data_IF_689126670719
#
_entry.id   IF_689126670719
#
_cell.length_a   1.000
_cell.length_b   1.000
_cell.length_c   1.000
_cell.angle_alpha   90.00
_cell.angle_beta   90.00
_cell.angle_gamma   90.00
#
_symmetry.space_group_name_H-M   'P 1'
#
loop_
_entity.id
_entity.type
_entity.pdbx_description
1 polymer ?
#
# COMPACT_ATOMS: atom_id res chain seq x y z
N UNK A 1 9.91 7.37 5.04
CA UNK A 1 10.28 5.97 4.84
C UNK A 1 9.56 5.23 3.67
N UNK A 2 9.76 5.16 2.57
CA UNK A 2 9.19 4.35 1.38
C UNK A 2 9.14 2.56 1.94
N UNK A 3 7.76 2.50 1.92
CA UNK A 3 7.20 1.12 2.17
C UNK A 3 6.45 0.47 0.54
N UNK A 4 7.15 -0.91 0.12
CA UNK A 4 6.98 -1.17 -0.72
C UNK A 4 5.48 -2.74 -0.31
N UNK A 5 3.80 -2.35 -0.93
CA UNK A 5 3.11 -3.21 -0.38
C UNK A 5 2.68 -4.34 -1.54
N UNK A 6 2.74 -5.04 -1.79
CA UNK A 6 1.99 -6.30 -2.87
C UNK A 6 0.71 -6.63 -2.09
N UNK A 7 -0.40 -7.16 -3.36
CA UNK A 7 -1.63 -7.41 -2.81
C UNK A 7 -2.49 -7.84 -3.55
N UNK A 8 -3.15 -8.66 -4.04
CA UNK A 8 -4.24 -9.15 -4.98
C UNK A 8 -5.23 -8.38 -5.22
N UNK A 9 -5.72 -8.22 -4.22
CA UNK A 9 -7.25 -7.65 -4.16
C UNK A 9 -7.30 -6.37 -3.24
N UNK A 10 -8.08 -5.99 -3.82
CA UNK A 10 -8.72 -4.29 -3.26
C UNK A 10 -8.31 -4.30 -1.50
N UNK A 11 -9.60 -5.53 -1.27
CA UNK A 11 -10.10 -5.48 -0.32
C UNK A 11 -8.65 -5.58 0.98
N UNK A 12 -7.52 -6.36 0.54
CA UNK A 12 -6.33 -7.10 0.80
C UNK A 12 -5.56 -5.38 1.09
N UNK A 13 -5.50 -4.65 0.21
CA UNK A 13 -4.76 -3.41 0.29
C UNK A 13 -5.81 -2.48 1.16
N UNK A 14 -6.95 -2.18 1.26
CA UNK A 14 -7.84 -1.37 2.30
C UNK A 14 -7.26 -1.51 3.54
N UNK A 15 -6.70 -3.05 3.55
CA UNK A 15 -6.59 -3.12 4.97
C UNK A 15 -5.69 -2.95 5.68
N UNK A 16 -5.03 -3.49 5.07
CA UNK A 16 -3.29 -2.91 5.31
C UNK A 16 -2.68 -1.71 5.37
N UNK A 17 -3.72 -0.69 4.47
CA UNK A 17 -3.88 0.20 4.44
C UNK A 17 -4.39 0.91 5.96
N UNK A 18 -5.20 0.69 6.65
CA UNK A 18 -5.95 1.22 7.72
C UNK A 18 -5.21 0.48 8.92
N UNK A 19 -4.33 -0.10 9.00
CA UNK A 19 -3.51 -0.90 9.87
C UNK A 19 -2.31 -0.57 9.60
N UNK A 20 -1.66 0.45 8.35
CA UNK A 20 -0.65 1.60 8.45
C UNK A 20 -0.54 2.42 9.24
N UNK A 21 -2.27 3.12 8.71
CA UNK A 21 -2.99 4.19 9.30
C UNK A 21 -3.00 4.49 10.52
N UNK A 22 -3.54 3.60 11.63
CA UNK A 22 -3.57 3.67 12.37
C UNK A 22 -2.32 3.71 13.87
N UNK A 23 -1.00 3.55 13.21
CA UNK A 23 0.27 3.89 13.88
C UNK A 23 1.25 4.75 13.11
N UNK A 24 1.28 5.09 11.91
CA UNK A 24 2.02 5.87 11.05
C UNK A 24 1.15 7.10 10.22
N UNK A 25 1.54 7.93 9.88
CA UNK A 25 1.09 9.11 8.92
C UNK A 25 1.66 8.51 7.67
N UNK A 26 0.09 8.30 6.72
CA UNK A 26 0.47 8.12 5.11
C UNK A 26 0.71 9.10 4.32
N UNK A 27 1.74 9.77 4.19
CA UNK A 27 2.15 11.10 3.37
C UNK A 27 2.08 10.97 2.24
N UNK A 28 2.15 9.96 1.27
CA UNK A 28 1.58 9.56 -0.32
C UNK A 28 1.38 8.42 -0.52
N UNK A 29 0.56 7.76 -1.63
CA UNK A 29 0.55 6.40 -1.76
C UNK A 29 0.43 6.62 -3.73
N UNK A 30 1.58 5.60 -4.21
CA UNK A 30 1.55 5.57 -5.44
C UNK A 30 0.84 5.44 -6.02
N UNK A 31 0.72 5.23 -7.56
CA UNK A 31 -0.28 4.31 -8.35
C UNK A 31 -0.36 2.63 -8.25
N UNK A 32 -0.99 2.33 -8.37
CA UNK A 32 -1.04 0.74 -8.43
C UNK A 32 -0.42 0.27 -9.74
N UNK A 33 0.51 -0.26 -9.71
CA UNK A 33 1.06 -0.85 -10.62
C UNK A 33 1.22 -2.39 -10.86
N UNK A 34 0.49 -3.10 -11.81
CA UNK A 34 0.10 -4.55 -12.29
C UNK A 34 1.81 -5.06 -12.62
N UNK A 35 1.91 -6.23 -11.67
CA UNK A 35 3.11 -7.44 -11.87
C UNK A 35 2.78 -8.74 -11.90
N UNK A 36 2.34 -9.06 -12.78
CA UNK A 36 1.64 -10.41 -12.71
C UNK A 36 0.58 -10.59 -12.48
N UNK A 37 0.05 -11.72 -11.32
CA UNK A 37 -1.15 -12.00 -10.66
C UNK A 37 -1.15 -11.25 -9.31
N UNK A 38 -0.37 -9.67 -9.18
CA UNK A 38 -0.38 -9.28 -8.35
C UNK A 38 -0.28 -7.73 -8.40
N UNK A 39 -1.12 -6.87 -7.70
CA UNK A 39 -0.38 -5.58 -7.61
C UNK A 39 0.33 -4.72 -6.83
N UNK A 40 0.70 -3.89 -7.08
CA UNK A 40 2.12 -2.79 -6.69
C UNK A 40 1.62 -1.48 -6.24
N UNK A 41 1.98 -1.20 -4.49
CA UNK A 41 1.92 0.72 -4.31
C UNK A 41 3.30 0.52 -3.68
N UNK A 42 3.91 1.67 -3.48
CA UNK A 42 4.54 2.09 -2.85
C UNK A 42 3.74 3.39 -2.14
N UNK A 43 3.75 3.18 -0.48
CA UNK A 43 3.39 4.07 0.69
C UNK A 43 4.87 4.81 0.83
N UNK A 44 4.66 6.28 1.23
CA UNK A 44 5.58 7.29 1.71
C UNK A 44 4.97 7.12 3.12
N UNK A 45 5.20 6.78 4.28
CA UNK A 45 5.21 7.09 5.39
C UNK A 45 6.16 7.63 6.27
N UNK A 46 5.80 9.26 6.69
CA UNK A 46 6.62 9.93 7.84
C UNK A 46 6.90 8.90 9.10
#
# INVERSE_FOLDING_TARGET
MQLQLRYKTDAEKNKIIEILSTKATIAKISKPYRSGKFYRIYLDVE
#
